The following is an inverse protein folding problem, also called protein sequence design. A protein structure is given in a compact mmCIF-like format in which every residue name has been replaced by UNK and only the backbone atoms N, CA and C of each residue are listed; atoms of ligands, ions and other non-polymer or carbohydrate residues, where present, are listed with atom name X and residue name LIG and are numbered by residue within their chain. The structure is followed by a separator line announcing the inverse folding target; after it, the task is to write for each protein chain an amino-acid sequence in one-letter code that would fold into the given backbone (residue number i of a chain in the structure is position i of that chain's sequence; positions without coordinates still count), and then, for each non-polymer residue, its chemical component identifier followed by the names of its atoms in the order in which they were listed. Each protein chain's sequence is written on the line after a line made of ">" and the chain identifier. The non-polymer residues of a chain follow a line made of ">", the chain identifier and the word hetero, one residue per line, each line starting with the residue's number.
data_IF_606327676832
#
_entry.id   IF_606327676832
#
_cell.length_a   1.000
_cell.length_b   1.000
_cell.length_c   1.000
_cell.angle_alpha   90.00
_cell.angle_beta   90.00
_cell.angle_gamma   90.00
#
_symmetry.space_group_name_H-M   'P 1'
#
loop_
_entity.id
_entity.type
_entity.pdbx_description
1 polymer ?
#
# COMPACT_ATOMS: atom_id res chain seq x y z
N UNK A 1 -9.39 -1.63 2.18
CA UNK A 1 -9.31 -3.10 2.14
C UNK A 1 -9.09 -3.23 0.58
N UNK A 2 -8.29 -3.90 -0.06
CA UNK A 2 -8.07 -4.80 -1.29
C UNK A 2 -7.77 -5.70 -1.36
N UNK A 3 -8.07 -6.47 -2.51
CA UNK A 3 -7.17 -8.44 -2.64
C UNK A 3 -6.97 -8.06 -4.32
N UNK A 4 -5.68 -8.81 -4.43
CA UNK A 4 -5.10 -8.86 -5.80
C UNK A 4 -4.02 -10.55 -5.22
N UNK A 5 -5.08 -11.57 -6.15
CA UNK A 5 -4.47 -12.85 -5.89
C UNK A 5 -4.43 -13.58 -4.81
N UNK A 6 -3.14 -13.48 -3.64
CA UNK A 6 -3.30 -14.33 -2.58
C UNK A 6 -2.69 -13.23 -2.02
N UNK A 7 -2.97 -11.91 -2.14
CA UNK A 7 -2.23 -11.12 -1.46
C UNK A 7 -3.67 -10.08 -0.46
N UNK A 8 -3.76 -9.31 0.63
CA UNK A 8 -4.24 -8.72 0.84
C UNK A 8 -3.63 -6.91 1.65
N UNK A 9 -4.49 -6.23 1.18
CA UNK A 9 -3.70 -4.67 1.37
C UNK A 9 -4.98 -4.19 2.68
N UNK A 10 -4.09 -3.72 3.19
CA UNK A 10 -4.98 -3.31 4.56
C UNK A 10 -4.06 -1.67 4.79
N UNK A 11 -5.28 -0.76 5.05
CA UNK A 11 -4.83 0.29 5.32
C UNK A 11 -4.75 0.07 6.69
N UNK A 12 -3.90 0.19 7.13
CA UNK A 12 -3.91 0.28 8.88
C UNK A 12 -3.83 1.43 9.86
N UNK A 13 -4.73 2.46 9.75
CA UNK A 13 -4.46 3.61 9.85
C UNK A 13 -3.10 4.10 10.88
N UNK A 14 -2.32 4.13 11.71
CA UNK A 14 -0.84 4.72 11.90
C UNK A 14 -0.21 3.95 11.26
N UNK A 15 -0.10 2.33 11.21
CA UNK A 15 0.82 1.62 11.17
C UNK A 15 0.64 1.02 9.49
N UNK A 16 0.18 2.80 8.40
CA UNK A 16 0.24 2.59 6.95
C UNK A 16 -0.34 1.31 6.52
N UNK A 17 0.28 0.98 5.40
CA UNK A 17 -0.24 -0.10 4.21
C UNK A 17 0.42 -1.41 4.91
N UNK A 18 -0.84 -2.40 4.92
CA UNK A 18 -0.26 -3.51 5.37
C UNK A 18 -0.46 -5.00 4.22
N UNK A 19 0.56 -5.97 3.81
CA UNK A 19 0.48 -6.58 2.99
C UNK A 19 0.45 -7.90 3.42
N UNK A 20 -0.73 -8.45 3.65
CA UNK A 20 -1.01 -9.62 3.92
C UNK A 20 -0.59 -10.75 2.98
N UNK A 21 0.16 -12.39 2.57
CA UNK A 21 -0.17 -12.88 2.29
C UNK A 21 -1.14 -14.10 3.00
N UNK A 22 -2.69 -14.50 2.47
CA UNK A 22 -3.70 -14.82 2.19
C UNK A 22 -3.98 -16.19 1.84
N UNK A 23 -3.08 -16.64 0.88
CA UNK A 23 -2.67 -17.94 0.15
C UNK A 23 -3.54 -19.44 0.94
N UNK A 24 -2.88 -18.96 2.61
CA UNK A 24 -3.72 -20.17 3.45
C UNK A 24 -4.38 -18.97 4.53
N UNK A 25 -6.02 -19.41 3.86
CA UNK A 25 -7.00 -18.80 4.71
C UNK A 25 -6.62 -18.90 6.74
N UNK A 26 -6.23 -20.45 6.79
CA UNK A 26 -6.02 -20.46 8.47
C UNK A 26 -5.01 -19.85 8.81
N UNK A 27 -4.27 -19.43 8.34
CA UNK A 27 -3.03 -18.71 8.88
C UNK A 27 -1.98 -17.87 8.03
N UNK A 28 -2.66 -16.70 7.36
CA UNK A 28 -2.72 -15.29 6.99
C UNK A 28 -0.89 -14.95 7.71
N UNK A 29 0.08 -14.37 6.98
CA UNK A 29 0.89 -13.89 7.38
C UNK A 29 1.32 -12.43 6.73
N UNK A 30 1.70 -11.88 7.39
CA UNK A 30 2.43 -10.21 6.95
C UNK A 30 3.65 -10.58 6.32
N UNK A 31 3.99 -10.35 4.86
CA UNK A 31 5.06 -10.39 4.41
C UNK A 31 5.95 -8.75 3.87
N UNK A 32 4.60 -8.04 3.55
CA UNK A 32 5.42 -6.49 3.79
C UNK A 32 4.67 -5.81 4.49
N UNK A 33 5.35 -4.32 4.32
CA UNK A 33 4.41 -3.25 4.88
C UNK A 33 5.10 -2.08 4.19
N UNK A 34 4.08 -0.52 4.14
CA UNK A 34 4.78 0.50 4.18
C UNK A 34 4.31 1.56 4.88
N UNK A 35 4.74 2.60 5.72
CA UNK A 35 4.58 3.73 6.35
C UNK A 35 4.16 4.75 5.75
N UNK A 36 3.11 5.21 5.84
CA UNK A 36 2.35 6.21 5.32
C UNK A 36 2.94 7.42 6.23
N UNK A 37 3.26 8.94 5.71
CA UNK A 37 3.47 10.08 6.65
C UNK A 37 2.13 9.82 7.52
N UNK A 38 1.18 10.02 6.66
CA UNK A 38 -0.47 10.22 7.94
C UNK A 38 -1.22 8.71 7.82
N UNK A 39 -2.07 8.97 8.41
CA UNK A 39 -3.19 7.59 9.03
C UNK A 39 -3.26 7.44 7.58
N UNK A 40 -3.22 6.21 7.01
CA UNK A 40 -4.03 5.18 5.77
C UNK A 40 -5.00 4.88 6.05
N UNK A 41 -5.96 5.57 4.81
CA UNK A 41 -7.76 5.23 5.29
C UNK A 41 -8.55 4.46 4.29
N UNK A 42 -7.99 4.35 3.13
CA UNK A 42 -8.18 3.53 1.62
C UNK A 42 -7.01 3.06 0.96
N UNK A 43 -7.53 2.29 0.36
CA UNK A 43 -6.56 1.17 -0.71
C UNK A 43 -7.51 0.58 -1.71
N UNK A 44 -6.45 1.00 -2.58
CA UNK A 44 -6.77 0.52 -4.28
C UNK A 44 -5.86 -0.34 -4.88
N UNK A 45 -5.84 -1.80 -5.65
CA UNK A 45 -5.38 -2.00 -6.61
C UNK A 45 -5.52 -2.27 -7.54
N UNK A 46 -4.44 -1.86 -8.30
CA UNK A 46 -4.68 -1.89 -10.23
C UNK A 46 -3.26 -2.57 -10.80
N UNK A 47 -3.56 -3.49 -11.41
CA UNK A 47 -2.39 -4.38 -12.02
C UNK A 47 -1.61 -4.56 -10.87
N UNK A 48 -0.06 -4.22 -11.16
CA UNK A 48 1.23 -4.27 -10.43
C UNK A 48 0.93 -3.37 -9.46
N UNK A 49 0.04 -2.07 -9.13
CA UNK A 49 0.07 -0.78 -8.14
C UNK A 49 -0.96 -0.84 -7.25
N UNK A 50 -0.26 -0.79 -5.92
CA UNK A 50 -1.00 -0.33 -4.66
C UNK A 50 -1.48 1.12 -5.04
N UNK A 51 -2.35 1.70 -4.61
CA UNK A 51 -2.54 2.93 -4.07
C UNK A 51 -3.49 2.89 -2.48
N UNK A 52 -2.22 4.02 -1.94
CA UNK A 52 -2.67 4.35 -0.71
C UNK A 52 -3.00 5.60 -0.39
N UNK A 53 -4.69 6.08 0.17
CA UNK A 53 -4.89 7.60 0.45
C UNK A 53 -4.51 7.19 1.95
N UNK A 54 -4.05 8.51 2.47
CA UNK A 54 -3.58 9.21 3.63
C UNK A 54 -4.08 10.54 4.03
N UNK A 55 -4.21 10.92 5.19
CA UNK A 55 -4.77 12.03 5.72
C UNK A 55 -3.95 13.33 6.20
N UNK A 56 -2.43 12.98 5.44
CA UNK A 56 -1.65 14.13 5.76
C UNK A 56 -0.93 14.42 4.72
N UNK A 57 -0.84 13.64 3.82
CA UNK A 57 0.25 13.63 2.67
C UNK A 57 0.00 13.50 0.99
N UNK A 58 -1.29 13.39 1.15
CA UNK A 58 -2.41 13.03 0.12
C UNK A 58 -2.54 11.51 -0.42
N UNK A 59 -2.09 11.12 -1.63
CA UNK A 59 -2.21 9.52 -2.86
C UNK A 59 -0.78 9.03 -2.73
N UNK A 60 -0.08 8.29 -2.04
CA UNK A 60 0.59 7.78 -2.38
C UNK A 60 0.37 6.52 -3.67
N UNK A 61 1.75 6.57 -4.46
CA UNK A 61 1.39 5.15 -5.91
C UNK A 61 2.48 4.04 -5.54
N UNK A 62 2.35 3.01 -4.89
CA UNK A 62 3.40 2.05 -4.88
C UNK A 62 3.33 0.87 -5.41
N UNK A 63 4.60 0.29 -5.98
CA UNK A 63 4.89 -0.87 -7.18
C UNK A 63 4.64 -1.86 -6.14
N UNK A 64 4.03 -2.82 -6.55
CA UNK A 64 3.37 -4.19 -5.42
C UNK A 64 3.83 -5.27 -6.66
N UNK A 65 5.17 -5.95 -6.98
CA UNK A 65 5.07 -7.18 -7.66
C UNK A 65 5.95 -8.00 -6.29
N UNK A 66 5.35 -9.71 -6.67
CA UNK A 66 6.38 -10.19 -5.86
C UNK A 66 6.06 -10.25 -4.18
N UNK A 67 5.17 -9.65 -4.09
CA UNK A 67 4.93 -9.14 -2.21
C UNK A 67 5.89 -7.81 -1.70
N UNK A 68 6.36 -7.72 -2.63
CA UNK A 68 7.55 -6.45 -2.24
C UNK A 68 6.67 -5.08 -2.27
N UNK A 69 7.02 -4.35 -1.79
CA UNK A 69 7.02 -2.74 -2.14
C UNK A 69 8.24 -1.65 -2.27
N UNK A 70 8.22 -1.46 -3.40
CA UNK A 70 8.88 -0.40 -3.56
C UNK A 70 8.24 1.38 -4.42
N UNK A 71 8.83 1.88 -3.18
CA UNK A 71 8.30 3.59 -3.20
C UNK A 71 8.56 3.94 -5.15
N UNK A 72 8.07 4.57 -5.84
CA UNK A 72 8.22 4.99 -6.88
C UNK A 72 8.23 6.32 -6.46
N UNK A 73 9.92 6.94 -6.42
CA UNK A 73 10.46 8.43 -6.28
C UNK A 73 9.80 9.75 -7.26
N UNK A 74 8.83 10.16 -7.57
CA UNK A 74 8.36 10.98 -8.36
C UNK A 74 9.29 12.28 -7.75
N UNK A 75 10.13 13.00 -8.24
CA UNK A 75 10.70 14.09 -7.27
C UNK A 75 9.82 15.29 -7.36
N UNK A 76 9.73 15.78 -5.92
CA UNK A 76 9.18 17.29 -5.62
C UNK A 76 8.52 18.12 -6.55
N UNK A 77 9.24 18.06 -7.87
CA UNK A 77 9.66 19.72 -8.37
C UNK A 77 8.18 19.85 -9.42
N UNK A 78 7.10 18.98 -9.21
CA UNK A 78 5.94 19.68 -9.82
C UNK A 78 4.79 19.98 -8.67
N UNK A 79 5.07 20.36 -7.14
CA UNK A 79 4.57 20.81 -6.43
C UNK A 79 4.27 22.90 -6.60
N UNK A 80 4.79 22.97 -7.62
CA UNK A 80 4.25 24.92 -7.56
C UNK A 80 4.11 24.96 -9.17
N UNK A 81 2.47 24.73 -9.56
CA UNK A 81 1.85 26.17 -10.41
C UNK A 81 0.73 26.69 -10.21
#
# INVERSE_FOLDING_TARGET
>A
MAVAGSYAYVADSSSGLRIIDVSNPAAPNEVDFYDTLGSANGVAVLGSYAYVADSYGGLDLIWTMLGEVHQLYLPIALRNN
#
